data_IF_353533167575
#
_entry.id   IF_353533167575
#
_cell.length_a   1.000
_cell.length_b   1.000
_cell.length_c   1.000
_cell.angle_alpha   90.00
_cell.angle_beta   90.00
_cell.angle_gamma   90.00
#
_symmetry.space_group_name_H-M   'P 1'
#
loop_
_entity.id
_entity.type
_entity.pdbx_description
1 polymer ?
#
# COMPACT_ATOMS: atom_id res chain seq x y z
N UNK A 1 43.54 -14.02 -18.38
CA UNK A 1 42.41 -12.55 -18.75
C UNK A 1 41.32 -12.57 -17.81
N UNK A 2 40.76 -11.46 -17.50
CA UNK A 2 40.51 -11.03 -15.73
C UNK A 2 39.40 -9.99 -16.25
N UNK A 3 38.07 -11.29 -16.33
CA UNK A 3 36.30 -10.70 -16.76
C UNK A 3 35.87 -10.19 -15.52
N UNK A 4 35.76 -8.83 -14.96
CA UNK A 4 35.48 -8.77 -13.75
C UNK A 4 33.89 -8.48 -13.97
N UNK A 5 32.96 -9.10 -14.55
CA UNK A 5 31.76 -8.83 -14.33
C UNK A 5 30.87 -7.59 -13.53
N UNK A 6 30.59 -6.85 -13.35
CA UNK A 6 30.22 -5.80 -12.61
C UNK A 6 28.92 -5.67 -13.24
N UNK A 7 27.77 -6.73 -12.65
CA UNK A 7 26.82 -6.70 -12.32
C UNK A 7 26.29 -5.49 -11.09
N UNK A 8 25.40 -4.48 -11.71
CA UNK A 8 25.17 -3.71 -11.25
C UNK A 8 23.88 -3.60 -10.58
N UNK A 9 23.85 -4.36 -9.10
CA UNK A 9 22.30 -4.86 -8.82
C UNK A 9 21.28 -3.86 -8.90
N UNK A 10 20.46 -4.47 -9.92
CA UNK A 10 19.08 -2.99 -10.14
C UNK A 10 18.44 -2.75 -8.79
N UNK A 11 18.94 -1.47 -7.69
CA UNK A 11 18.39 -0.78 -7.25
C UNK A 11 16.79 -0.62 -7.44
N UNK A 12 16.24 -1.52 -7.29
CA UNK A 12 14.58 -1.10 -7.01
C UNK A 12 14.07 -0.60 -6.02
N UNK A 13 13.20 1.08 -6.34
CA UNK A 13 12.34 1.37 -5.40
C UNK A 13 11.30 0.82 -5.24
N UNK A 14 11.20 0.05 -3.90
CA UNK A 14 9.64 -0.73 -3.81
C UNK A 14 9.31 -0.13 -2.50
N UNK A 15 8.02 0.48 -2.26
CA UNK A 15 7.58 0.72 -1.03
C UNK A 15 6.44 0.30 -0.30
N UNK A 16 6.77 -0.36 0.68
CA UNK A 16 5.38 -1.10 1.80
C UNK A 16 4.66 0.06 2.10
N UNK A 17 3.55 0.31 1.42
CA UNK A 17 2.78 0.87 2.29
C UNK A 17 1.46 0.46 3.06
N UNK A 18 1.66 0.25 4.11
CA UNK A 18 0.52 -0.24 5.17
C UNK A 18 -0.17 0.79 5.64
N UNK A 19 -2.12 0.25 5.28
CA UNK A 19 -2.81 1.08 6.16
C UNK A 19 -3.92 0.26 7.31
N UNK A 20 -4.36 0.92 8.68
CA UNK A 20 -4.46 0.39 9.04
C UNK A 20 -6.16 0.24 9.44
N UNK A 21 -7.35 -0.24 8.28
CA UNK A 21 -8.40 0.13 8.95
C UNK A 21 -8.87 -0.96 9.82
N UNK A 22 -7.90 -2.09 10.40
CA UNK A 22 -8.26 -2.72 11.78
C UNK A 22 -9.23 -1.99 12.86
N UNK A 23 -10.76 -1.84 13.11
CA UNK A 23 -11.17 -0.90 14.18
C UNK A 23 -10.96 -1.02 15.31
N UNK A 24 -9.98 -0.77 16.34
CA UNK A 24 -9.45 -1.24 17.35
C UNK A 24 -8.76 -0.34 18.06
N UNK A 25 -8.99 -0.40 19.64
CA UNK A 25 -8.35 0.95 19.95
C UNK A 25 -7.02 0.89 20.26
N UNK A 26 -6.58 -0.33 20.19
CA UNK A 26 -4.96 -0.34 20.04
C UNK A 26 -4.01 -0.54 18.47
N UNK A 27 -2.60 0.59 18.42
CA UNK A 27 -2.27 0.70 16.77
C UNK A 27 -1.79 -1.08 16.38
N UNK A 28 -1.68 -0.53 15.36
CA UNK A 28 -1.04 -1.73 15.18
C UNK A 28 0.70 -1.75 14.64
N UNK A 29 1.63 -2.46 15.23
CA UNK A 29 3.11 -2.76 14.36
C UNK A 29 3.17 -3.46 12.94
N UNK A 30 4.07 -3.16 12.97
CA UNK A 30 4.45 -3.96 11.48
C UNK A 30 6.02 -4.29 11.87
N UNK A 31 5.94 -5.77 11.72
CA UNK A 31 7.75 -6.24 11.69
C UNK A 31 8.00 -7.32 10.29
N UNK A 32 8.86 -7.18 9.86
CA UNK A 32 9.19 -8.63 8.96
C UNK A 32 10.42 -9.00 10.06
N UNK A 33 10.35 -10.73 10.04
CA UNK A 33 10.90 -11.32 10.46
C UNK A 33 11.10 -10.56 12.26
N UNK A 34 12.06 -9.96 12.87
CA UNK A 34 12.40 -10.21 14.07
C UNK A 34 12.44 -8.39 13.75
N UNK A 35 12.57 -7.72 12.52
CA UNK A 35 12.91 -6.26 12.59
C UNK A 35 11.73 -5.38 12.75
N UNK A 36 11.30 -4.53 13.63
CA UNK A 36 10.20 -3.75 13.62
C UNK A 36 10.51 -2.81 12.42
N UNK A 37 9.21 -2.64 11.66
CA UNK A 37 9.62 -1.43 10.61
C UNK A 37 8.57 -0.02 11.20
N UNK A 38 7.74 -0.43 12.18
CA UNK A 38 6.89 0.87 12.79
C UNK A 38 7.37 1.68 13.51
N UNK A 39 8.27 2.70 13.24
CA UNK A 39 8.99 3.98 14.52
C UNK A 39 8.13 4.33 15.27
N UNK A 40 7.08 4.68 14.96
CA UNK A 40 5.45 5.01 16.11
C UNK A 40 4.26 3.54 14.83
N UNK A 41 3.54 3.08 16.10
CA UNK A 41 2.19 2.06 15.78
C UNK A 41 1.31 3.01 15.25
N UNK A 42 0.57 2.39 13.76
CA UNK A 42 -0.43 3.03 13.18
C UNK A 42 -1.32 2.98 13.72
N UNK A 43 -2.26 4.32 14.27
CA UNK A 43 -3.64 4.26 14.44
C UNK A 43 -4.61 3.70 13.98
N UNK A 44 -5.73 3.43 14.59
CA UNK A 44 -6.88 3.10 13.24
C UNK A 44 -7.03 4.42 12.13
N UNK A 45 -7.35 4.00 10.98
CA UNK A 45 -7.63 4.90 9.78
C UNK A 45 -6.04 5.59 9.36
N UNK A 46 -4.78 5.26 9.78
CA UNK A 46 -3.47 5.68 9.63
C UNK A 46 -2.76 4.76 8.81
N UNK A 47 -2.14 5.70 8.18
CA UNK A 47 -1.43 4.58 7.31
C UNK A 47 -0.06 4.79 7.20
N UNK A 48 1.21 3.95 6.99
CA UNK A 48 2.51 4.17 6.71
C UNK A 48 3.27 3.54 5.85
N UNK A 49 4.44 4.24 5.18
CA UNK A 49 5.39 4.13 4.39
C UNK A 49 6.29 3.27 5.04
N UNK A 50 7.00 2.22 4.41
CA UNK A 50 8.30 1.35 4.78
C UNK A 50 9.01 1.43 3.65
N UNK A 51 10.55 1.18 3.20
CA UNK A 51 11.32 0.27 2.69
C UNK A 51 12.51 -0.24 2.41
N UNK A 52 11.83 -1.65 3.47
CA UNK A 52 12.57 -2.44 3.60
C UNK A 52 13.09 -3.42 2.29
N UNK A 53 14.29 -3.95 2.73
CA UNK A 53 14.38 -4.97 1.30
C UNK A 53 13.82 -6.19 0.92
N UNK A 54 12.77 -5.86 0.55
CA UNK A 54 11.95 -7.14 0.59
C UNK A 54 12.42 -8.30 0.14
N UNK A 55 11.93 -9.42 0.04
CA UNK A 55 12.28 -10.46 -0.81
C UNK A 55 10.85 -11.69 -0.79
N UNK A 56 10.88 -12.50 -1.78
CA UNK A 56 10.11 -13.52 -1.87
C UNK A 56 9.89 -14.50 -0.72
N UNK A 57 9.28 -14.69 0.22
CA UNK A 57 8.58 -15.42 1.28
C UNK A 57 9.41 -14.92 2.01
N UNK A 58 9.48 -13.24 2.36
CA UNK A 58 8.89 -12.94 3.64
C UNK A 58 7.73 -12.64 4.19
N UNK A 59 8.11 -12.93 5.87
CA UNK A 59 6.74 -12.85 6.00
C UNK A 59 6.67 -11.37 6.90
N UNK A 60 5.34 -10.43 6.44
CA UNK A 60 5.17 -9.38 7.59
C UNK A 60 4.27 -9.91 8.75
N UNK A 61 4.77 -9.95 9.70
CA UNK A 61 3.53 -9.81 10.96
C UNK A 61 3.31 -8.50 11.67
N UNK A 62 1.78 -8.53 11.20
CA UNK A 62 1.07 -7.35 11.96
C UNK A 62 0.53 -7.76 13.08
N UNK A 63 1.14 -6.68 14.83
CA UNK A 63 0.30 -6.94 15.81
C UNK A 63 -0.26 -5.82 16.64
N UNK A 64 -1.39 -6.42 17.25
CA UNK A 64 -1.88 -4.90 18.12
C UNK A 64 -1.92 -5.86 19.65
N UNK A 65 -1.68 -4.34 20.53
CA UNK A 65 -1.71 -4.67 21.86
C UNK A 65 -0.32 -5.93 21.86
N UNK A 66 0.76 -5.91 21.42
CA UNK A 66 1.57 -6.95 21.26
C UNK A 66 1.08 -8.10 20.82
N UNK A 67 -0.03 -8.56 20.99
CA UNK A 67 -0.55 -10.10 20.43
C UNK A 67 -0.34 -10.45 18.76
N UNK A 68 0.03 -11.63 18.36
CA UNK A 68 0.32 -10.96 16.59
C UNK A 68 -1.46 -11.74 16.38
N UNK A 69 -1.35 -10.42 15.39
CA UNK A 69 -2.77 -10.37 15.13
C UNK A 69 -3.38 -11.20 13.33
N UNK A 70 -1.98 -11.35 12.60
CA UNK A 70 -1.80 -12.00 11.79
C UNK A 70 -0.73 -11.83 10.93
N UNK A 71 -0.14 -12.64 10.14
CA UNK A 71 0.49 -13.14 9.69
C UNK A 71 0.16 -12.88 7.41
N UNK A 72 1.36 -12.26 6.98
CA UNK A 72 1.35 -11.77 5.48
C UNK A 72 2.52 -12.43 4.73
N UNK A 73 2.28 -13.17 3.94
CA UNK A 73 3.46 -14.27 3.32
C UNK A 73 3.97 -13.01 1.79
N UNK A 74 4.93 -12.83 1.59
CA UNK A 74 5.08 -12.06 0.22
C UNK A 74 5.34 -13.42 -0.70
N UNK A 75 4.33 -13.44 -1.85
CA UNK A 75 4.29 -14.74 -2.55
C UNK A 75 5.17 -14.04 -3.83
N UNK A 76 5.38 -12.78 -4.30
CA UNK A 76 5.94 -12.01 -5.65
C UNK A 76 6.61 -11.00 -5.27
N UNK A 77 6.83 -10.01 -6.34
CA UNK A 77 7.67 -8.76 -5.83
C UNK A 77 7.90 -8.26 -7.53
N UNK A 78 7.39 -7.13 -7.75
CA UNK A 78 7.44 -6.62 -9.01
C UNK A 78 8.97 -6.24 -9.40
N UNK A 79 9.00 -6.32 -10.51
CA UNK A 79 10.22 -5.91 -11.28
C UNK A 79 11.01 -4.96 -11.42
N UNK A 80 9.82 -3.62 -10.63
CA UNK A 80 10.19 -2.40 -11.39
C UNK A 80 9.89 -1.70 -10.14
N UNK A 81 10.08 -0.06 -10.07
CA UNK A 81 9.80 0.84 -9.05
C UNK A 81 8.40 0.74 -8.64
N UNK A 82 7.89 0.45 -7.44
CA UNK A 82 6.55 -0.03 -7.45
C UNK A 82 5.88 0.51 -5.93
N UNK A 83 4.96 0.72 -5.55
CA UNK A 83 4.44 0.56 -4.04
C UNK A 83 3.25 -0.33 -3.84
N UNK A 84 3.77 -1.47 -2.92
CA UNK A 84 2.81 -2.00 -2.63
C UNK A 84 2.09 -1.76 -1.47
N UNK A 85 1.25 -1.97 -1.77
CA UNK A 85 -0.34 -1.51 -0.09
C UNK A 85 -0.41 -2.76 0.07
N UNK A 86 -0.64 -2.51 1.55
CA UNK A 86 -1.18 -3.54 2.51
C UNK A 86 -2.52 -3.03 3.31
N UNK A 87 -3.51 -3.55 3.37
CA UNK A 87 -4.75 -3.19 3.88
C UNK A 87 -4.60 -4.14 5.15
N UNK A 88 -4.64 -3.83 6.22
CA UNK A 88 -5.33 -4.97 7.25
C UNK A 88 -6.77 -4.66 8.15
N UNK A 89 -7.50 -5.13 7.83
CA UNK A 89 -8.96 -5.54 8.04
C UNK A 89 -9.45 -6.41 9.17
N UNK A 90 -10.44 -6.01 9.33
CA UNK A 90 -11.43 -6.93 10.31
C UNK A 90 -12.13 -8.21 9.78
N UNK A 91 -12.22 -9.51 9.81
CA UNK A 91 -12.19 -10.57 9.14
C UNK A 91 -13.49 -10.54 8.94
N UNK A 92 -14.61 -10.48 10.22
CA UNK A 92 -15.71 -10.06 10.10
C UNK A 92 -16.24 -9.59 11.84
N UNK A 93 -17.61 -9.76 11.58
CA UNK A 93 -18.24 -8.69 12.95
C UNK A 93 -18.17 -9.51 14.26
N UNK A 94 -18.16 -11.00 14.10
CA UNK A 94 -18.22 -11.85 15.42
C UNK A 94 -16.75 -11.92 16.37
N UNK A 95 -15.56 -12.05 15.27
CA UNK A 95 -14.25 -12.59 15.95
C UNK A 95 -13.56 -10.88 15.95
N UNK A 96 -12.36 -11.47 16.05
CA UNK A 96 -11.01 -10.67 16.38
C UNK A 96 -10.29 -10.86 14.84
N UNK A 97 -10.66 -11.80 14.40
CA UNK A 97 -9.73 -12.12 13.61
C UNK A 97 -9.29 -11.08 12.16
N UNK A 98 -8.14 -11.25 12.05
CA UNK A 98 -7.98 -9.90 10.97
C UNK A 98 -8.05 -10.30 9.32
N UNK A 99 -7.82 -9.80 8.44
CA UNK A 99 -7.93 -10.33 6.95
C UNK A 99 -7.19 -9.08 6.23
N UNK A 100 -6.38 -9.12 5.36
CA UNK A 100 -5.39 -8.56 4.14
C UNK A 100 -6.00 -8.07 2.47
N UNK A 101 -5.47 -6.71 2.49
CA UNK A 101 -6.07 -6.96 0.91
C UNK A 101 -4.58 -6.02 0.89
N UNK A 102 -4.63 -7.12 -0.55
CA UNK A 102 -3.08 -6.18 -1.46
C UNK A 102 -3.20 -5.75 -2.74
N UNK A 103 -2.18 -4.79 -3.02
CA UNK A 103 -2.41 -3.77 -4.40
C UNK A 103 -0.81 -3.34 -4.41
N UNK A 104 -0.57 -3.63 -5.96
CA UNK A 104 0.53 -3.10 -6.58
C UNK A 104 0.25 -1.77 -7.25
N UNK A 105 0.93 -0.69 -6.88
CA UNK A 105 0.66 0.58 -7.97
C UNK A 105 2.22 0.52 -8.56
N UNK A 106 2.19 0.34 -9.86
CA UNK A 106 3.44 0.25 -10.73
C UNK A 106 3.50 2.07 -10.77
N UNK A 107 4.51 2.73 -11.42
CA UNK A 107 5.30 3.34 -11.26
C UNK A 107 5.18 4.02 -13.01
N UNK A 108 4.42 4.63 -13.05
CA UNK A 108 3.71 4.86 -14.24
C UNK A 108 3.04 6.74 -14.29
N UNK A 109 3.25 6.82 -15.71
CA UNK A 109 2.67 8.12 -15.85
C UNK A 109 1.03 8.63 -15.79
N UNK A 110 0.47 7.01 -16.20
CA UNK A 110 -0.86 7.39 -16.02
C UNK A 110 -1.23 7.03 -14.49
N UNK A 111 -2.26 8.05 -14.03
CA UNK A 111 -2.74 8.03 -12.74
C UNK A 111 -3.87 6.56 -12.18
N UNK A 112 -3.68 5.86 -11.17
CA UNK A 112 -4.19 4.45 -11.06
C UNK A 112 -4.86 4.57 -9.74
N UNK A 113 -5.94 4.15 -9.69
CA UNK A 113 -7.26 4.25 -8.20
C UNK A 113 -7.29 2.58 -8.11
N UNK A 114 -7.27 2.84 -7.04
CA UNK A 114 -7.68 0.81 -6.12
C UNK A 114 -8.67 1.70 -5.06
N UNK A 115 -10.14 1.39 -5.02
CA UNK A 115 -10.96 1.05 -4.03
C UNK A 115 -11.57 -0.39 -3.52
N UNK A 116 -10.86 0.01 -2.02
CA UNK A 116 -10.98 -1.26 -1.45
C UNK A 116 -12.34 -1.05 -0.37
N UNK A 117 -13.43 -2.13 -0.78
CA UNK A 117 -14.02 -1.95 0.72
C UNK A 117 -14.06 -2.78 1.78
N UNK A 118 -13.38 -2.50 3.09
CA UNK A 118 -12.65 -3.21 4.05
C UNK A 118 -13.99 -3.31 4.54
N UNK A 119 -15.21 -2.49 4.70
CA UNK A 119 -16.19 -2.40 5.35
C UNK A 119 -16.83 -4.05 6.25
N UNK A 120 -17.18 -4.64 6.91
CA UNK A 120 -18.03 -5.74 7.21
C UNK A 120 -19.01 -5.91 8.22
N UNK A 121 -19.70 -4.44 8.22
CA UNK A 121 -21.16 -4.41 8.62
C UNK A 121 -22.44 -4.22 7.39
N UNK A 122 -23.40 -4.09 8.41
CA UNK A 122 -24.81 -4.43 7.05
C UNK A 122 -24.74 -2.91 6.38
N UNK A 123 -23.86 -2.05 6.12
CA UNK A 123 -24.57 -1.20 5.16
C UNK A 123 -23.28 -1.46 3.71
N UNK A 124 -24.07 -0.91 2.60
CA UNK A 124 -23.84 -0.84 1.36
C UNK A 124 -23.37 0.39 0.74
N UNK A 125 -22.04 0.66 -0.10
CA UNK A 125 -22.05 1.43 -0.90
C UNK A 125 -22.12 1.15 -2.52
N UNK A 126 -21.96 2.16 -2.73
CA UNK A 126 -21.85 1.85 -4.80
C UNK A 126 -20.33 2.72 -5.42
N UNK A 127 -20.14 2.29 -6.22
CA UNK A 127 -18.94 3.28 -6.25
C UNK A 127 -19.34 4.01 -7.82
N UNK A 128 -19.15 5.12 -8.08
CA UNK A 128 -19.16 6.20 -8.85
C UNK A 128 -17.68 6.87 -9.54
N UNK A 129 -17.63 7.00 -10.44
CA UNK A 129 -16.59 7.55 -10.94
C UNK A 129 -17.27 8.48 -12.16
N UNK A 130 -16.74 10.20 -12.10
CA UNK A 130 -16.92 10.53 -12.94
C UNK A 130 -15.84 11.99 -13.39
N UNK A 131 -15.95 12.14 -15.04
CA UNK A 131 -14.63 13.47 -14.88
C UNK A 131 -15.15 14.96 -14.45
N UNK A 132 -13.98 15.48 -13.85
CA UNK A 132 -14.25 16.58 -13.58
C UNK A 132 -14.71 17.23 -14.64
N UNK A 133 -15.64 18.32 -13.97
CA UNK A 133 -16.33 19.38 -14.97
C UNK A 133 -15.42 20.04 -15.19
N UNK A 134 -15.13 20.23 -16.73
CA UNK A 134 -14.39 20.85 -17.65
C UNK A 134 -14.34 22.09 -17.07
N UNK A 135 -13.27 22.83 -16.98
CA UNK A 135 -13.14 23.84 -16.03
C UNK A 135 -12.85 25.26 -17.85
N UNK A 136 -13.71 26.32 -17.42
CA UNK A 136 -14.47 26.75 -18.71
C UNK A 136 -13.74 27.34 -19.50
N UNK A 137 -13.84 27.07 -20.87
CA UNK A 137 -12.91 27.50 -21.42
C UNK A 137 -12.58 28.40 -22.06
N UNK A 138 -11.21 28.93 -21.53
CA UNK A 138 -10.43 29.96 -21.43
C UNK A 138 -10.06 30.46 -23.01
N UNK A 139 -10.86 31.32 -23.78
CA UNK A 139 -10.59 31.59 -25.05
C UNK A 139 -8.78 31.88 -25.12
N UNK A 140 -8.61 30.99 -26.35
CA UNK A 140 -7.42 31.47 -26.51
C UNK A 140 -6.67 32.95 -27.35
N UNK A 141 -6.12 33.39 -26.67
CA UNK A 141 -5.98 35.05 -27.69
C UNK A 141 -5.38 34.63 -28.82
N UNK A 142 -6.21 35.11 -29.76
CA UNK A 142 -5.05 35.17 -31.62
C UNK A 142 -4.07 35.43 -31.39
N UNK A 143 -2.96 34.60 -32.13
CA UNK A 143 -1.66 34.65 -32.36
C UNK A 143 -1.51 36.21 -32.76
N UNK A 144 -1.12 37.31 -31.92
CA UNK A 144 -0.70 38.34 -32.47
C UNK A 144 0.21 38.31 -33.70
N UNK A 145 -0.94 38.54 -35.28
CA UNK A 145 -0.10 38.97 -36.06
C UNK A 145 1.15 40.06 -36.44
N UNK A 146 2.67 39.78 -36.54
CA UNK A 146 4.04 40.67 -36.66
C UNK A 146 3.86 41.12 -37.46
#
# INVERSE_FOLDING_TARGET
RTARSFVRSLELKQVLRVCNAYPFSSSLDVYIGRSKLTSRPLAYKSCGEFAPALQVGDKIDFKVADSNAGTFTISDLPSSDAVLLMVVYRHDTISTAVSFESHVFSSLATAQVAVLDTYRGSAKSELRIQDAASPPEVPREPPQAA
#
